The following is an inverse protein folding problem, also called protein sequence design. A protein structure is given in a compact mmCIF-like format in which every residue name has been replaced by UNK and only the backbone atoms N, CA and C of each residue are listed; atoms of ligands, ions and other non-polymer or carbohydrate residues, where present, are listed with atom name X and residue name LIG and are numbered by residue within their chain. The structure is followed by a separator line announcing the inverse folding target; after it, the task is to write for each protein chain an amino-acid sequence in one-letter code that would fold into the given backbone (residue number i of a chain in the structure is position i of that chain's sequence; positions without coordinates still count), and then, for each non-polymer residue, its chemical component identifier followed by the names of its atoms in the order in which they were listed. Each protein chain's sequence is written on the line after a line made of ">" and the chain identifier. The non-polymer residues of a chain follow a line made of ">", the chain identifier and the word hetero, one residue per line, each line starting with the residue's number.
data_IF_165215809381
#
_entry.id   IF_165215809381
#
_cell.length_a   1.000
_cell.length_b   1.000
_cell.length_c   1.000
_cell.angle_alpha   90.00
_cell.angle_beta   90.00
_cell.angle_gamma   90.00
#
_symmetry.space_group_name_H-M   'P 1'
#
loop_
_entity.id
_entity.type
_entity.pdbx_description
1 polymer ?
#
# COMPACT_ATOMS: atom_id res chain seq x y z
N UNK A 1 16.41 -27.49 42.31
CA UNK A 1 14.91 -27.08 42.42
C UNK A 1 14.83 -25.72 41.12
N UNK A 2 14.47 -26.19 40.28
CA UNK A 2 14.68 -25.22 38.93
C UNK A 2 13.35 -23.90 38.86
N UNK A 3 13.61 -23.57 39.16
CA UNK A 3 12.32 -22.12 38.78
C UNK A 3 12.75 -21.95 37.01
N UNK A 4 12.02 -22.10 36.04
CA UNK A 4 12.34 -21.75 34.67
C UNK A 4 10.76 -21.12 34.76
N UNK A 5 11.09 -19.87 34.67
CA UNK A 5 9.96 -18.39 34.24
C UNK A 5 10.27 -17.86 32.70
N UNK A 6 9.76 -18.78 31.61
CA UNK A 6 9.28 -18.47 30.27
C UNK A 6 8.84 -17.24 30.38
N UNK A 7 10.04 -16.14 30.22
CA UNK A 7 9.52 -15.25 29.47
C UNK A 7 9.49 -15.46 27.86
N UNK A 8 8.83 -14.95 26.69
CA UNK A 8 8.44 -15.52 25.57
C UNK A 8 9.05 -13.28 25.35
N UNK A 9 10.10 -13.44 24.98
CA UNK A 9 10.20 -12.12 24.27
C UNK A 9 10.60 -11.85 22.91
N UNK A 10 10.12 -11.79 22.37
CA UNK A 10 10.18 -11.70 20.53
C UNK A 10 11.23 -10.99 19.77
N UNK A 11 12.41 -11.02 20.53
CA UNK A 11 13.16 -10.51 19.91
C UNK A 11 14.10 -11.55 18.49
N UNK A 12 14.49 -11.26 17.00
CA UNK A 12 15.14 -11.55 16.16
C UNK A 12 16.45 -11.99 16.84
N UNK A 13 16.53 -13.38 17.38
CA UNK A 13 18.33 -14.37 17.34
C UNK A 13 18.72 -14.39 16.44
N UNK A 14 19.30 -13.54 16.31
CA UNK A 14 20.81 -13.42 14.94
C UNK A 14 21.74 -14.08 15.99
N UNK A 15 21.55 -15.85 15.67
CA UNK A 15 22.89 -16.68 15.82
C UNK A 15 23.49 -16.31 15.39
N UNK A 16 25.31 -15.68 15.64
CA UNK A 16 26.26 -15.82 14.55
C UNK A 16 27.27 -16.74 15.39
N UNK A 17 27.19 -18.22 14.45
CA UNK A 17 28.38 -19.20 14.36
C UNK A 17 29.55 -18.81 13.43
N UNK A 18 30.26 -18.15 14.31
CA UNK A 18 32.15 -19.00 13.14
C UNK A 18 32.65 -20.01 13.35
N UNK A 19 32.80 -20.69 11.78
CA UNK A 19 33.15 -22.12 11.74
C UNK A 19 34.64 -22.18 12.23
N UNK A 20 35.86 -22.43 12.05
CA UNK A 20 36.99 -23.09 12.05
C UNK A 20 37.54 -22.09 11.02
N UNK A 21 36.97 -22.35 9.87
CA UNK A 21 37.45 -21.55 8.50
C UNK A 21 37.16 -19.86 8.13
N UNK A 22 37.35 -19.48 9.52
CA UNK A 22 37.20 -18.07 9.52
C UNK A 22 35.27 -17.61 8.67
N UNK A 23 34.31 -18.80 8.26
CA UNK A 23 33.48 -18.55 7.73
C UNK A 23 32.54 -17.85 8.90
N UNK A 24 31.47 -16.74 8.46
CA UNK A 24 30.58 -16.41 9.39
C UNK A 24 29.41 -16.70 8.51
N UNK A 25 28.13 -17.01 9.01
CA UNK A 25 27.07 -18.05 8.29
C UNK A 25 26.02 -17.72 9.41
N UNK A 26 25.52 -16.37 8.65
CA UNK A 26 24.33 -15.93 9.58
C UNK A 26 22.83 -16.83 9.03
N UNK A 27 22.39 -17.33 10.63
CA UNK A 27 21.43 -18.00 10.01
C UNK A 27 19.87 -17.31 10.97
N UNK A 28 19.19 -16.75 9.58
CA UNK A 28 18.07 -16.31 9.72
C UNK A 28 16.81 -17.23 10.62
N UNK A 29 16.30 -17.45 11.33
CA UNK A 29 15.42 -18.20 11.58
C UNK A 29 14.08 -16.90 11.71
N UNK A 30 13.36 -17.09 10.39
CA UNK A 30 12.12 -16.62 11.15
C UNK A 30 11.13 -17.17 11.88
N UNK A 31 10.56 -16.53 12.88
CA UNK A 31 9.67 -16.71 14.19
C UNK A 31 8.09 -16.50 13.90
N UNK A 32 7.87 -16.65 12.41
CA UNK A 32 7.06 -16.10 11.84
C UNK A 32 6.16 -17.63 11.27
N UNK A 33 5.13 -18.20 11.86
CA UNK A 33 4.14 -19.84 11.67
C UNK A 33 4.33 -19.98 10.18
N UNK A 34 4.80 -20.25 9.45
CA UNK A 34 4.45 -20.08 8.17
C UNK A 34 3.88 -21.81 8.13
N UNK A 35 3.73 -22.46 8.58
CA UNK A 35 3.41 -23.91 8.91
C UNK A 35 1.87 -23.69 8.36
N UNK A 36 1.36 -22.36 8.38
CA UNK A 36 -0.45 -22.76 7.95
C UNK A 36 -0.49 -22.28 6.46
N UNK A 37 0.58 -21.64 6.00
CA UNK A 37 1.21 -21.40 4.62
C UNK A 37 1.71 -22.62 3.86
N UNK A 38 2.13 -23.28 4.57
CA UNK A 38 3.62 -24.03 3.90
C UNK A 38 2.15 -25.54 2.97
N UNK A 39 2.77 -25.78 2.01
CA UNK A 39 2.43 -26.60 1.35
C UNK A 39 3.14 -28.29 0.67
N UNK A 40 2.93 -29.01 0.42
CA UNK A 40 3.81 -30.58 0.24
C UNK A 40 2.51 -30.61 -1.16
N UNK A 41 3.98 -31.30 -1.57
CA UNK A 41 3.15 -31.60 -3.41
C UNK A 41 4.09 -32.70 -3.45
N UNK A 42 3.13 -33.68 -3.89
CA UNK A 42 3.64 -35.37 -4.87
C UNK A 42 4.18 -34.67 -5.95
N UNK A 43 5.95 -34.64 -5.78
CA UNK A 43 6.31 -34.02 -7.01
C UNK A 43 7.00 -35.23 -7.73
N UNK A 44 6.17 -36.63 -7.58
CA UNK A 44 6.29 -37.48 -8.95
C UNK A 44 5.57 -37.98 -9.77
N UNK A 45 4.19 -37.70 -9.03
CA UNK A 45 2.80 -37.79 -9.20
C UNK A 45 2.37 -36.75 -9.99
N UNK A 46 2.74 -35.75 -9.79
CA UNK A 46 1.67 -34.50 -10.20
C UNK A 46 2.08 -34.18 -11.58
N UNK A 47 1.44 -34.01 -12.92
CA UNK A 47 2.37 -33.17 -13.84
C UNK A 47 2.34 -31.93 -13.62
N UNK A 48 3.60 -31.37 -14.20
CA UNK A 48 4.15 -30.05 -14.12
C UNK A 48 3.06 -28.82 -14.44
N UNK A 49 2.56 -28.92 -15.48
CA UNK A 49 0.99 -28.23 -16.02
C UNK A 49 0.24 -28.54 -14.64
N UNK A 50 -0.01 -29.16 -14.05
CA UNK A 50 -0.92 -29.22 -12.91
C UNK A 50 -0.06 -28.39 -11.90
N UNK A 51 0.89 -28.98 -11.25
CA UNK A 51 1.50 -28.06 -10.56
C UNK A 51 1.31 -26.72 -10.29
N UNK A 52 1.96 -26.14 -11.37
CA UNK A 52 2.03 -24.84 -12.06
C UNK A 52 0.38 -24.21 -11.39
N UNK A 53 -0.54 -24.59 -11.99
CA UNK A 53 -1.69 -24.45 -12.41
C UNK A 53 -2.59 -24.21 -10.54
N UNK A 54 -1.87 -25.40 -9.77
CA UNK A 54 -2.74 -25.70 -8.22
C UNK A 54 -1.44 -24.76 -7.40
N UNK A 55 -0.36 -24.40 -7.79
CA UNK A 55 0.57 -23.18 -7.31
C UNK A 55 -0.53 -21.86 -7.42
N UNK A 56 -0.36 -21.58 -8.52
CA UNK A 56 -1.09 -20.41 -9.05
C UNK A 56 -2.79 -20.19 -8.63
N UNK A 57 -3.59 -21.19 -8.17
CA UNK A 57 -4.83 -21.17 -7.93
C UNK A 57 -4.84 -21.22 -6.06
N UNK A 58 -3.97 -21.74 -5.48
CA UNK A 58 -3.78 -21.74 -3.99
C UNK A 58 -3.40 -20.31 -3.84
N UNK A 59 -2.22 -20.00 -4.33
CA UNK A 59 -1.96 -18.59 -4.08
C UNK A 59 -3.05 -17.57 -4.27
N UNK A 60 -3.97 -17.44 -5.06
CA UNK A 60 -4.87 -16.55 -5.68
C UNK A 60 -5.45 -16.73 -4.18
N UNK A 61 -6.34 -17.94 -4.10
CA UNK A 61 -7.32 -18.52 -2.62
C UNK A 61 -6.96 -17.54 -1.64
N UNK A 62 -5.13 -18.01 -1.59
CA UNK A 62 -4.62 -17.33 -0.03
C UNK A 62 -4.54 -15.67 -0.41
N UNK A 63 -4.97 -15.25 -1.50
CA UNK A 63 -5.10 -13.62 -1.55
C UNK A 63 -3.53 -13.13 -1.78
N UNK A 64 -2.42 -13.81 -2.31
CA UNK A 64 -1.42 -13.80 -2.16
C UNK A 64 -1.46 -12.38 -3.57
N UNK A 65 -0.14 -11.52 -3.47
CA UNK A 65 -0.11 -10.42 -4.09
C UNK A 65 0.50 -10.90 -5.10
N UNK A 66 2.08 -11.66 -4.67
CA UNK A 66 2.75 -12.27 -5.96
C UNK A 66 3.66 -13.39 -4.97
N UNK A 67 3.77 -14.37 -6.30
CA UNK A 67 4.78 -15.36 -5.64
C UNK A 67 6.06 -15.30 -6.04
N UNK A 68 6.73 -15.86 -5.70
CA UNK A 68 8.74 -15.83 -5.59
C UNK A 68 9.45 -17.05 -5.57
N UNK A 69 9.76 -17.41 -7.04
CA UNK A 69 10.39 -18.59 -7.02
C UNK A 69 12.07 -18.28 -7.18
N UNK A 70 12.14 -19.34 -5.73
CA UNK A 70 14.03 -18.77 -5.61
C UNK A 70 15.17 -20.11 -5.90
N UNK A 71 15.82 -19.96 -6.72
CA UNK A 71 16.79 -21.04 -7.05
C UNK A 71 17.32 -20.92 -6.21
N UNK A 72 18.12 -22.26 -5.74
CA UNK A 72 19.03 -22.80 -4.61
C UNK A 72 20.15 -23.82 -5.31
N UNK A 73 21.08 -24.15 -4.81
CA UNK A 73 21.41 -25.27 -5.24
C UNK A 73 21.07 -26.56 -5.39
N UNK A 74 19.80 -27.16 -4.16
CA UNK A 74 19.68 -28.00 -3.66
C UNK A 74 18.38 -28.15 -3.80
N UNK A 75 17.35 -26.95 -4.03
CA UNK A 75 15.81 -26.87 -4.38
C UNK A 75 15.66 -25.57 -4.90
N UNK A 76 14.28 -25.58 -5.01
CA UNK A 76 13.42 -24.16 -5.74
C UNK A 76 12.73 -24.01 -4.39
N UNK A 77 13.01 -22.78 -4.32
CA UNK A 77 11.97 -22.31 -2.89
C UNK A 77 11.09 -21.26 -2.92
N UNK A 78 9.70 -21.72 -2.82
CA UNK A 78 9.08 -21.05 -3.77
C UNK A 78 8.11 -20.06 -1.94
N UNK A 79 8.13 -18.58 -2.35
CA UNK A 79 7.21 -17.89 -1.01
C UNK A 79 6.09 -17.26 -1.98
N UNK A 80 5.31 -17.01 -0.93
CA UNK A 80 4.05 -16.17 -1.78
C UNK A 80 4.65 -14.54 -0.48
N UNK A 81 3.71 -13.78 -1.05
CA UNK A 81 3.24 -12.24 -0.14
C UNK A 81 1.90 -12.88 -0.31
N UNK A 82 1.45 -12.25 1.71
CA UNK A 82 0.31 -12.24 1.93
C UNK A 82 0.22 -10.95 2.69
N UNK A 83 -0.82 -10.02 2.56
CA UNK A 83 -0.84 -9.09 3.18
C UNK A 83 0.50 -7.95 3.39
N UNK A 84 1.40 -8.32 2.41
CA UNK A 84 2.60 -7.30 2.74
C UNK A 84 3.83 -8.02 2.83
N UNK A 85 3.57 -9.67 3.86
CA UNK A 85 4.50 -10.31 4.15
C UNK A 85 4.76 -11.34 3.12
N UNK A 86 6.39 -11.49 3.20
CA UNK A 86 6.77 -12.88 2.82
C UNK A 86 6.82 -14.24 3.43
N UNK A 87 6.02 -15.30 3.31
CA UNK A 87 6.12 -16.23 3.96
C UNK A 87 6.35 -17.68 2.84
N UNK A 88 7.04 -18.49 3.43
CA UNK A 88 7.48 -19.71 2.84
C UNK A 88 6.21 -20.24 2.46
N UNK A 89 6.30 -21.24 1.07
CA UNK A 89 4.85 -21.86 0.50
C UNK A 89 5.65 -23.05 0.65
N UNK A 90 6.30 -23.65 -0.54
CA UNK A 90 6.61 -24.85 -1.12
C UNK A 90 8.23 -24.84 -1.37
N UNK A 91 8.84 -26.03 -1.34
CA UNK A 91 10.04 -26.61 -1.51
C UNK A 91 10.05 -27.25 -2.82
N UNK A 92 10.59 -27.17 -3.52
CA UNK A 92 10.45 -28.07 -5.03
C UNK A 92 11.68 -28.66 -5.49
N UNK A 93 11.76 -29.97 -5.21
CA UNK A 93 13.55 -30.94 -5.45
C UNK A 93 13.63 -30.21 -6.74
N UNK A 94 15.35 -30.26 -6.47
CA UNK A 94 15.93 -29.84 -7.74
C UNK A 94 15.68 -30.84 -9.27
N UNK A 95 15.28 -31.41 -8.77
CA UNK A 95 14.73 -32.63 -10.56
C UNK A 95 13.38 -32.03 -11.15
N UNK A 96 12.80 -31.46 -10.42
CA UNK A 96 11.39 -30.70 -10.52
C UNK A 96 11.75 -29.06 -11.06
N UNK A 97 12.72 -28.63 -10.77
CA UNK A 97 13.31 -26.62 -10.68
C UNK A 97 13.23 -26.46 -12.31
N UNK A 98 14.03 -26.65 -12.50
CA UNK A 98 13.90 -26.28 -14.22
C UNK A 98 12.72 -26.72 -14.89
N UNK A 99 12.12 -27.76 -14.86
CA UNK A 99 11.13 -27.97 -15.61
C UNK A 99 9.67 -27.23 -15.37
N UNK A 100 9.66 -26.83 -13.97
CA UNK A 100 8.67 -26.13 -13.00
C UNK A 100 8.73 -24.42 -14.25
N UNK A 101 10.44 -24.00 -13.85
CA UNK A 101 10.53 -22.43 -14.48
C UNK A 101 10.21 -22.30 -16.09
N UNK A 102 10.90 -23.69 -16.79
CA UNK A 102 10.41 -23.44 -18.36
C UNK A 102 8.67 -23.92 -18.33
N UNK A 103 8.09 -24.54 -17.06
CA UNK A 103 6.34 -24.43 -17.75
C UNK A 103 6.19 -22.87 -17.32
N UNK A 104 6.57 -22.02 -16.32
CA UNK A 104 5.90 -20.43 -16.48
C UNK A 104 6.39 -20.06 -17.67
N UNK A 105 8.04 -19.97 -17.92
CA UNK A 105 8.12 -19.06 -18.90
C UNK A 105 7.06 -19.52 -20.41
N UNK A 106 6.43 -20.81 -20.50
CA UNK A 106 5.77 -21.00 -21.89
C UNK A 106 4.60 -20.77 -21.56
N UNK A 107 3.96 -20.15 -20.50
CA UNK A 107 2.81 -19.86 -19.80
C UNK A 107 2.23 -17.97 -20.22
N UNK A 108 3.82 -17.67 -19.79
CA UNK A 108 4.02 -16.10 -19.91
C UNK A 108 4.14 -15.86 -21.14
N UNK A 109 4.65 -16.59 -22.10
CA UNK A 109 5.24 -16.23 -23.71
C UNK A 109 6.58 -16.02 -23.71
N UNK A 110 7.25 -16.35 -22.61
CA UNK A 110 8.86 -16.08 -22.42
C UNK A 110 9.53 -17.16 -23.09
N UNK A 111 10.66 -16.21 -23.99
CA UNK A 111 11.43 -17.41 -24.74
C UNK A 111 12.38 -18.50 -23.60
N UNK A 112 12.28 -19.88 -23.74
CA UNK A 112 12.53 -21.00 -22.57
C UNK A 112 14.13 -21.21 -23.17
N UNK A 113 14.88 -20.55 -24.74
CA UNK A 113 16.18 -21.25 -24.66
C UNK A 113 17.13 -19.99 -24.04
N UNK A 114 16.40 -18.59 -23.65
CA UNK A 114 17.34 -17.71 -23.77
C UNK A 114 17.51 -18.08 -22.19
N UNK A 115 18.44 -17.97 -21.13
CA UNK A 115 18.24 -18.05 -19.55
C UNK A 115 19.44 -16.96 -19.14
N UNK A 116 20.20 -16.38 -20.00
CA UNK A 116 21.21 -15.35 -19.22
C UNK A 116 20.44 -13.90 -19.46
N UNK A 117 19.53 -13.62 -19.67
CA UNK A 117 18.69 -12.33 -19.98
C UNK A 117 17.40 -12.50 -18.95
N UNK A 118 17.54 -10.97 -18.55
CA UNK A 118 16.06 -11.04 -18.11
C UNK A 118 15.25 -10.72 -18.80
N UNK A 119 13.78 -11.37 -18.48
CA UNK A 119 12.63 -11.81 -19.42
C UNK A 119 11.75 -10.95 -18.55
N UNK A 120 10.43 -10.10 -19.16
CA UNK A 120 9.42 -10.43 -18.75
C UNK A 120 8.14 -10.82 -19.72
N UNK A 121 6.89 -11.16 -19.00
CA UNK A 121 5.91 -12.17 -19.67
C UNK A 121 4.80 -11.51 -18.77
N UNK A 122 3.29 -12.20 -19.56
CA UNK A 122 1.80 -11.87 -18.90
C UNK A 122 1.14 -13.32 -18.76
N UNK A 123 0.55 -13.62 -17.81
CA UNK A 123 -0.28 -14.72 -18.17
C UNK A 123 -1.77 -14.61 -17.78
N UNK A 124 -2.41 -14.71 -18.68
CA UNK A 124 -3.74 -14.33 -18.53
C UNK A 124 -4.70 -15.72 -18.34
N UNK A 125 -5.40 -15.98 -17.31
CA UNK A 125 -6.18 -17.44 -17.01
C UNK A 125 -7.56 -16.58 -16.23
N UNK A 126 -8.35 -17.63 -16.54
CA UNK A 126 -9.80 -17.25 -15.74
C UNK A 126 -10.23 -18.29 -14.43
N UNK A 127 -10.14 -18.03 -13.09
CA UNK A 127 -10.46 -18.73 -12.18
C UNK A 127 -11.87 -18.50 -11.28
N UNK A 128 -12.44 -19.71 -11.08
CA UNK A 128 -13.75 -19.27 -10.11
C UNK A 128 -14.53 -18.19 -10.99
N UNK A 129 -14.85 -18.30 -12.76
CA UNK A 129 -15.39 -17.38 -13.75
C UNK A 129 -14.59 -15.85 -13.44
N UNK A 130 -13.52 -15.35 -13.01
CA UNK A 130 -12.82 -14.22 -12.66
C UNK A 130 -11.49 -14.35 -13.21
N UNK A 131 -11.48 -13.72 -14.17
CA UNK A 131 -10.54 -13.31 -14.92
C UNK A 131 -9.40 -12.68 -14.03
N UNK A 132 -8.10 -13.45 -14.67
CA UNK A 132 -6.83 -12.96 -13.62
C UNK A 132 -5.66 -12.68 -14.63
N UNK A 133 -5.20 -11.20 -14.54
CA UNK A 133 -3.74 -11.05 -15.23
C UNK A 133 -2.97 -10.86 -14.25
N UNK A 134 -1.83 -11.86 -14.63
CA UNK A 134 -0.94 -11.96 -13.95
C UNK A 134 0.61 -11.01 -14.74
N UNK A 135 1.44 -10.55 -14.31
CA UNK A 135 2.66 -10.27 -14.43
C UNK A 135 3.97 -11.12 -13.99
N UNK A 136 5.09 -11.22 -15.15
CA UNK A 136 5.89 -12.19 -14.43
C UNK A 136 6.74 -11.61 -15.15
N UNK A 137 8.16 -11.56 -13.78
CA UNK A 137 9.85 -11.44 -14.56
C UNK A 137 10.65 -12.14 -14.11
N UNK A 138 11.51 -12.75 -14.84
CA UNK A 138 12.82 -13.49 -15.13
C UNK A 138 14.01 -12.89 -15.12
N UNK A 139 14.80 -13.35 -13.67
CA UNK A 139 15.89 -13.14 -13.52
C UNK A 139 17.11 -13.96 -13.25
N UNK A 140 18.41 -13.99 -14.49
CA UNK A 140 19.24 -14.49 -13.82
C UNK A 140 20.00 -14.29 -12.79
N UNK A 141 19.89 -15.11 -11.62
CA UNK A 141 21.36 -15.87 -10.86
C UNK A 141 22.19 -16.49 -10.90
N UNK A 142 22.88 -16.45 -9.60
CA UNK A 142 23.98 -17.48 -9.54
C UNK A 142 23.46 -19.25 -9.89
N UNK A 143 22.06 -19.41 -9.09
CA UNK A 143 21.93 -20.66 -8.97
C UNK A 143 20.81 -20.91 -9.93
N UNK A 144 20.65 -19.92 -11.35
CA UNK A 144 19.49 -20.53 -12.04
C UNK A 144 18.78 -19.45 -12.31
N UNK A 145 17.46 -19.14 -12.60
CA UNK A 145 15.86 -18.28 -12.61
C UNK A 145 15.43 -17.86 -11.81
N UNK A 146 15.71 -17.01 -11.09
CA UNK A 146 14.67 -16.37 -10.48
C UNK A 146 13.69 -15.72 -11.26
N UNK A 147 12.30 -16.18 -10.62
CA UNK A 147 11.30 -16.05 -11.14
C UNK A 147 9.95 -15.09 -10.45
N UNK A 148 9.48 -14.05 -10.46
CA UNK A 148 8.51 -13.58 -9.74
C UNK A 148 7.09 -13.35 -10.68
N UNK A 149 5.98 -13.84 -9.87
CA UNK A 149 4.65 -14.03 -10.59
C UNK A 149 4.28 -12.68 -9.72
N UNK A 150 3.17 -11.20 -10.26
CA UNK A 150 2.60 -10.90 -9.57
C UNK A 150 1.71 -11.28 -9.91
N UNK A 151 -0.10 -10.80 -9.11
CA UNK A 151 -0.79 -11.13 -9.43
C UNK A 151 -2.04 -10.10 -9.22
N UNK A 152 -2.21 -9.90 -10.24
CA UNK A 152 -3.29 -8.70 -10.54
C UNK A 152 -4.88 -8.81 -10.24
N UNK A 153 -5.29 -8.86 -8.96
CA UNK A 153 -6.89 -8.99 -8.75
C UNK A 153 -7.59 -7.89 -8.60
N UNK A 154 -8.35 -6.69 -9.70
CA UNK A 154 -8.77 -5.37 -9.15
C UNK A 154 -9.95 -6.05 -8.89
N UNK A 155 -10.86 -7.14 -8.68
CA UNK A 155 -11.86 -7.19 -8.36
C UNK A 155 -12.72 -6.49 -7.20
N UNK A 156 -11.66 -5.92 -6.01
CA UNK A 156 -12.02 -4.76 -5.33
C UNK A 156 -12.21 -3.61 -6.06
N UNK A 157 -11.57 -3.33 -6.97
CA UNK A 157 -11.26 -1.80 -7.56
C UNK A 157 -12.53 -1.29 -8.35
N UNK A 158 -13.88 -2.40 -8.38
CA UNK A 158 -14.56 -2.37 -9.35
C UNK A 158 -15.67 -2.53 -8.39
N UNK A 159 -15.91 -2.32 -6.99
CA UNK A 159 -17.19 -2.12 -5.71
C UNK A 159 -16.95 -1.02 -5.68
N UNK A 160 -16.57 0.11 -6.10
CA UNK A 160 -16.31 1.69 -5.72
C UNK A 160 -15.78 2.28 -5.09
N UNK A 161 -16.90 3.06 -4.60
CA UNK A 161 -15.98 4.16 -3.51
C UNK A 161 -16.14 4.06 -2.12
N UNK A 162 -17.22 3.48 -2.03
CA UNK A 162 -18.29 3.20 -0.72
C UNK A 162 -17.35 2.13 0.08
N UNK A 163 -16.08 0.94 -0.72
CA UNK A 163 -15.68 -0.09 -0.50
C UNK A 163 -14.47 0.17 -0.08
N UNK A 164 -13.85 1.33 -0.33
CA UNK A 164 -12.59 1.71 -0.15
C UNK A 164 -12.41 1.73 1.54
N UNK A 165 -13.03 1.89 2.63
CA UNK A 165 -13.02 2.03 3.89
C UNK A 165 -12.46 3.42 4.49
N UNK A 166 -12.93 4.63 3.64
CA UNK A 166 -12.62 5.82 3.64
C UNK A 166 -14.20 5.89 5.21
N UNK A 167 -13.30 6.92 6.20
CA UNK A 167 -14.62 7.21 6.78
C UNK A 167 -15.97 8.05 6.44
N UNK A 168 -16.77 8.13 7.12
CA UNK A 168 -17.83 8.86 6.40
C UNK A 168 -17.51 10.35 6.22
N UNK A 169 -17.11 10.59 6.64
CA UNK A 169 -16.91 12.30 6.35
C UNK A 169 -15.70 12.35 5.43
N UNK A 170 -14.35 11.28 5.39
CA UNK A 170 -13.47 11.38 4.11
C UNK A 170 -14.11 11.32 3.01
N UNK A 171 -15.59 10.52 2.97
CA UNK A 171 -16.22 9.65 1.72
C UNK A 171 -16.94 11.00 1.09
N UNK A 172 -17.88 11.63 1.88
CA UNK A 172 -18.15 12.67 1.57
C UNK A 172 -17.53 13.63 0.93
N UNK A 173 -16.58 13.84 1.56
CA UNK A 173 -15.80 15.20 1.28
C UNK A 173 -14.80 14.12 -0.52
N UNK A 174 -14.40 13.10 -0.84
CA UNK A 174 -13.79 12.40 -1.74
C UNK A 174 -15.26 12.66 -3.08
N UNK A 175 -16.40 12.79 -2.67
CA UNK A 175 -17.72 12.23 -3.88
C UNK A 175 -18.00 14.17 -3.95
N UNK A 176 -17.37 14.83 -2.98
CA UNK A 176 -18.02 16.55 -3.27
C UNK A 176 -16.48 16.23 -4.02
N UNK A 177 -15.16 16.25 -4.14
CA UNK A 177 -14.41 16.98 -4.67
C UNK A 177 -14.27 15.94 -6.41
N UNK A 178 -15.22 14.90 -6.31
CA UNK A 178 -14.95 14.27 -7.60
C UNK A 178 -16.24 15.06 -8.65
N UNK A 179 -17.61 15.53 -8.23
CA UNK A 179 -18.29 16.36 -8.87
C UNK A 179 -18.37 17.70 -9.19
N UNK A 180 -16.88 18.22 -9.36
CA UNK A 180 -16.30 19.74 -9.63
C UNK A 180 -16.08 19.64 -10.89
N UNK A 181 -16.32 20.63 -11.97
CA UNK A 181 -16.09 20.60 -13.01
C UNK A 181 -14.80 20.64 -13.80
N UNK A 182 -14.10 21.00 -12.76
CA UNK A 182 -12.37 20.97 -13.38
C UNK A 182 -11.73 21.00 -11.72
N UNK A 183 -10.68 21.02 -11.90
CA UNK A 183 -9.45 21.09 -11.01
C UNK A 183 -8.81 19.52 -11.18
N UNK A 184 -7.62 19.68 -9.84
CA UNK A 184 -6.24 18.47 -10.05
C UNK A 184 -7.31 17.79 -8.53
N UNK A 185 -7.20 16.41 -8.69
CA UNK A 185 -7.49 15.48 -7.02
C UNK A 185 -6.13 14.56 -7.65
N UNK A 186 -5.32 14.61 -6.15
CA UNK A 186 -3.72 14.02 -6.35
C UNK A 186 -4.00 12.90 -5.37
N UNK A 187 -3.70 11.41 -5.43
CA UNK A 187 -3.62 10.63 -4.61
C UNK A 187 -2.24 10.45 -4.18
N UNK A 188 -2.05 10.55 -3.03
CA UNK A 188 -0.30 9.69 -2.74
C UNK A 188 -0.33 9.03 -1.70
N UNK A 189 0.75 8.46 -1.60
CA UNK A 189 1.31 6.97 -0.86
C UNK A 189 2.24 6.51 -1.56
N UNK A 190 3.33 5.64 -0.47
CA UNK A 190 3.97 5.13 -1.17
C UNK A 190 3.66 3.44 -2.30
N UNK A 191 4.39 2.89 -2.74
CA UNK A 191 3.86 1.68 -3.78
C UNK A 191 2.90 0.74 -2.85
N UNK A 192 2.33 0.34 -3.27
CA UNK A 192 1.24 -0.69 -2.97
C UNK A 192 0.58 -0.27 -1.76
N UNK A 193 0.36 0.93 -1.29
CA UNK A 193 -0.50 1.79 -1.12
C UNK A 193 -1.75 1.87 -1.66
N UNK A 194 -2.40 1.16 -2.69
CA UNK A 194 -3.63 1.32 -2.91
C UNK A 194 -4.18 2.46 -3.53
N UNK A 195 -3.25 3.43 -4.37
CA UNK A 195 -3.60 4.41 -5.01
C UNK A 195 -4.44 4.33 -6.70
N UNK A 196 -3.77 3.57 -7.04
CA UNK A 196 -4.32 2.62 -8.30
C UNK A 196 -6.04 2.46 -8.29
N UNK A 197 -6.27 1.18 -7.14
CA UNK A 197 -7.73 1.35 -6.35
C UNK A 197 -8.31 2.42 -6.33
N UNK A 198 -7.93 3.49 -5.39
CA UNK A 198 -8.60 4.68 -5.12
C UNK A 198 -9.10 5.45 -6.91
N UNK A 199 -8.01 5.87 -7.01
CA UNK A 199 -8.25 6.13 -8.52
C UNK A 199 -9.22 6.07 -9.40
N UNK A 200 -8.86 4.39 -9.80
CA UNK A 200 -10.16 3.47 -10.68
C UNK A 200 -11.32 3.85 -9.51
N UNK A 201 -11.81 3.47 -8.12
CA UNK A 201 -12.88 3.48 -8.05
C UNK A 201 -13.60 4.94 -8.22
N UNK A 202 -13.01 5.90 -8.39
CA UNK A 202 -13.20 7.06 -8.30
C UNK A 202 -13.52 7.66 -10.17
N UNK A 203 -13.12 7.04 -10.85
CA UNK A 203 -12.90 6.99 -12.71
C UNK A 203 -14.59 6.05 -12.83
N UNK A 204 -14.49 5.29 -11.98
CA UNK A 204 -15.56 4.32 -12.31
C UNK A 204 -16.69 4.71 -11.91
N UNK A 205 -17.56 5.95 -10.46
CA UNK A 205 -17.89 6.83 -10.23
C UNK A 205 -18.83 7.71 -11.15
N UNK A 206 -17.33 8.39 -11.89
CA UNK A 206 -17.69 9.21 -13.09
C UNK A 206 -17.72 8.96 -14.15
N UNK A 207 -18.12 7.39 -14.53
CA UNK A 207 -18.21 6.95 -15.78
C UNK A 207 -19.43 7.03 -16.52
N UNK A 208 -20.12 7.81 -16.69
CA UNK A 208 -21.29 7.87 -17.47
C UNK A 208 -21.34 8.20 -18.44
N UNK A 209 -22.38 8.03 -19.48
CA UNK A 209 -22.65 8.05 -20.71
C UNK A 209 -22.38 9.37 -21.40
N UNK A 210 -22.47 10.39 -21.03
CA UNK A 210 -21.91 11.41 -21.29
C UNK A 210 -20.70 12.30 -20.70
N UNK A 211 -20.08 11.52 -20.01
CA UNK A 211 -18.58 11.86 -19.61
C UNK A 211 -17.43 11.36 -20.35
N UNK A 212 -16.65 12.10 -21.29
CA UNK A 212 -15.44 11.40 -22.14
C UNK A 212 -14.55 11.26 -21.15
N UNK A 213 -13.81 10.41 -20.82
CA UNK A 213 -12.80 9.95 -19.86
C UNK A 213 -11.87 9.52 -20.85
N UNK A 214 -10.39 10.05 -20.60
CA UNK A 214 -9.31 9.71 -21.28
C UNK A 214 -7.98 9.55 -20.16
N UNK A 215 -7.53 8.48 -20.12
CA UNK A 215 -6.38 8.02 -19.34
C UNK A 215 -4.82 7.64 -19.70
N UNK A 216 -3.87 8.02 -19.34
CA UNK A 216 -2.33 7.47 -19.99
C UNK A 216 -2.25 7.16 -18.43
N UNK A 217 -1.57 5.87 -18.97
CA UNK A 217 -0.95 4.83 -17.68
C UNK A 217 0.24 4.16 -18.15
N UNK A 218 0.97 3.72 -16.98
CA UNK A 218 2.27 2.95 -17.35
C UNK A 218 2.27 1.68 -16.48
N UNK A 219 1.93 0.58 -17.14
CA UNK A 219 1.09 0.48 -17.85
C UNK A 219 -0.28 0.79 -17.66
N UNK A 220 -1.10 0.40 -18.80
CA UNK A 220 -3.01 -0.03 -18.19
C UNK A 220 -2.88 -1.06 -17.11
N UNK A 221 -3.09 -0.77 -15.72
CA UNK A 221 -3.09 -1.98 -14.97
C UNK A 221 -4.76 -2.87 -15.08
N UNK A 222 -5.71 -2.13 -15.59
CA UNK A 222 -6.84 -2.91 -15.96
C UNK A 222 -7.84 -2.14 -16.89
N UNK A 223 -8.34 -2.95 -17.70
CA UNK A 223 -9.52 -2.37 -18.77
C UNK A 223 -10.69 -2.09 -17.93
N UNK A 224 -11.22 -0.65 -17.77
CA UNK A 224 -12.65 -0.07 -17.51
C UNK A 224 -13.45 -0.31 -18.88
N UNK A 225 -14.43 -0.57 -19.18
CA UNK A 225 -15.35 -0.27 -20.63
C UNK A 225 -15.79 0.77 -19.99
N UNK A 226 -16.15 2.04 -21.25
CA UNK A 226 -16.22 3.07 -21.24
C UNK A 226 -15.32 4.02 -21.09
N UNK A 227 -14.24 3.65 -20.72
CA UNK A 227 -12.89 4.43 -20.83
C UNK A 227 -11.72 4.59 -21.67
N UNK A 228 -11.32 5.59 -22.34
CA UNK A 228 -10.53 6.00 -23.21
C UNK A 228 -9.22 5.60 -22.72
N UNK A 229 -8.13 4.01 -22.86
CA UNK A 229 -6.56 4.17 -21.72
C UNK A 229 -5.91 3.72 -22.51
N UNK A 230 -5.16 4.99 -22.62
CA UNK A 230 -3.83 5.01 -23.30
C UNK A 230 -3.25 4.62 -22.28
N UNK A 231 -1.74 3.49 -23.21
CA UNK A 231 -0.60 3.23 -22.75
C UNK A 231 0.81 3.90 -22.88
N UNK A 232 1.65 4.17 -22.00
CA UNK A 232 2.57 4.82 -22.60
C UNK A 232 3.37 3.68 -23.21
N UNK A 233 4.19 3.73 -24.54
CA UNK A 233 5.38 3.37 -24.75
C UNK A 233 6.46 4.23 -25.21
N UNK A 234 7.30 4.42 -24.08
CA UNK A 234 8.52 5.30 -24.01
C UNK A 234 9.80 5.10 -25.48
N UNK A 235 9.71 3.32 -25.62
CA UNK A 235 10.67 3.40 -27.14
C UNK A 235 9.69 4.09 -28.35
N UNK A 236 8.99 4.26 -28.20
CA UNK A 236 7.99 5.27 -29.27
C UNK A 236 8.23 6.56 -29.65
N UNK A 237 8.78 6.86 -28.30
CA UNK A 237 8.22 8.31 -28.12
C UNK A 237 6.82 8.83 -27.22
N UNK A 238 5.70 7.39 -27.17
CA UNK A 238 4.58 7.97 -26.79
C UNK A 238 5.01 8.32 -24.81
N UNK A 239 5.29 9.22 -24.56
CA UNK A 239 5.30 9.18 -22.83
C UNK A 239 4.23 9.50 -22.75
N UNK A 240 4.24 9.98 -21.26
CA UNK A 240 2.79 10.71 -20.55
C UNK A 240 2.67 12.12 -20.92
N UNK A 241 3.72 13.09 -21.23
CA UNK A 241 3.78 14.46 -21.46
C UNK A 241 3.16 14.21 -23.09
N UNK A 242 3.80 13.70 -24.01
CA UNK A 242 2.95 13.29 -25.11
C UNK A 242 1.96 13.52 -25.62
N UNK A 243 1.27 12.41 -24.59
CA UNK A 243 0.19 11.04 -25.03
C UNK A 243 -1.30 12.69 -24.37
N UNK A 244 -0.61 13.57 -23.36
CA UNK A 244 -1.11 14.13 -22.27
C UNK A 244 -1.92 15.45 -23.59
N UNK A 245 -0.47 15.66 -23.93
CA UNK A 245 -0.66 16.80 -24.99
C UNK A 245 -1.85 16.63 -26.01
N UNK A 246 -1.78 15.50 -26.40
CA UNK A 246 -2.70 14.52 -27.41
C UNK A 246 -4.53 14.60 -26.59
N UNK A 247 -4.18 14.25 -25.78
CA UNK A 247 -5.64 13.88 -24.61
C UNK A 247 -6.66 15.52 -25.29
N UNK A 248 -5.36 16.23 -24.53
CA UNK A 248 -6.03 18.02 -24.48
C UNK A 248 -6.81 18.47 -26.24
N UNK A 249 -6.75 17.26 -26.64
CA UNK A 249 -7.50 17.88 -27.95
C UNK A 249 -8.47 17.20 -28.58
N UNK A 250 -9.06 16.00 -27.42
CA UNK A 250 -9.64 14.75 -27.84
C UNK A 250 -10.95 15.07 -27.19
N UNK A 251 -11.53 16.15 -27.07
CA UNK A 251 -12.67 16.93 -25.96
C UNK A 251 -12.75 16.06 -24.98
N UNK A 252 -11.86 15.69 -23.54
CA UNK A 252 -11.80 14.98 -22.99
C UNK A 252 -12.46 16.16 -21.25
N UNK A 253 -13.85 15.56 -21.23
CA UNK A 253 -14.35 16.24 -19.40
C UNK A 253 -13.57 15.27 -18.55
N UNK A 254 -12.81 14.23 -18.24
CA UNK A 254 -12.02 13.85 -17.37
C UNK A 254 -10.83 13.20 -17.90
N UNK A 255 -9.69 13.62 -17.19
CA UNK A 255 -8.26 13.02 -17.67
C UNK A 255 -7.56 12.59 -16.18
N UNK A 256 -7.38 11.18 -16.40
CA UNK A 256 -6.58 10.36 -15.39
C UNK A 256 -4.96 10.76 -16.05
N UNK A 257 -4.03 10.35 -15.23
CA UNK A 257 -2.25 9.95 -15.41
C UNK A 257 -2.00 9.25 -14.28
N UNK A 258 -1.69 7.95 -14.46
CA UNK A 258 -1.25 6.89 -13.50
C UNK A 258 -0.78 7.80 -12.58
N UNK A 259 0.51 8.48 -12.98
CA UNK A 259 1.09 9.22 -11.85
C UNK A 259 2.30 9.96 -12.86
N UNK A 260 2.15 11.50 -11.82
CA UNK A 260 3.34 12.32 -11.82
C UNK A 260 5.02 12.04 -11.49
N UNK A 261 5.88 12.09 -12.46
CA UNK A 261 7.20 11.76 -12.22
C UNK A 261 8.01 12.95 -12.24
N UNK A 262 7.61 13.75 -13.63
CA UNK A 262 8.69 14.91 -14.12
C UNK A 262 7.76 16.40 -13.86
N UNK A 263 8.54 17.22 -14.20
CA UNK A 263 7.94 18.66 -14.06
C UNK A 263 7.23 19.25 -15.59
N UNK A 264 7.61 18.31 -16.84
CA UNK A 264 6.84 19.06 -17.66
C UNK A 264 5.45 17.87 -17.58
N UNK A 265 5.13 17.00 -17.04
CA UNK A 265 4.01 16.31 -16.38
C UNK A 265 3.03 16.89 -15.89
N UNK A 266 3.37 17.75 -14.85
CA UNK A 266 3.12 18.17 -13.59
C UNK A 266 2.45 19.43 -14.25
N UNK A 267 3.39 20.41 -14.98
CA UNK A 267 2.92 21.54 -15.46
C UNK A 267 1.88 21.41 -16.60
N UNK A 268 1.66 20.45 -17.52
CA UNK A 268 0.25 20.09 -18.18
C UNK A 268 -0.66 19.72 -17.83
N UNK A 269 -0.46 18.60 -16.75
CA UNK A 269 -1.72 18.45 -15.61
C UNK A 269 -2.62 19.62 -15.33
N UNK A 270 -1.62 20.77 -14.57
CA UNK A 270 -1.77 21.75 -13.71
C UNK A 270 -2.91 22.59 -15.07
N UNK A 271 -2.39 22.92 -15.79
CA UNK A 271 -2.83 24.19 -16.80
C UNK A 271 -3.90 23.16 -17.07
N UNK A 272 -3.83 22.03 -17.69
CA UNK A 272 -5.33 21.14 -18.33
C UNK A 272 -6.60 21.65 -17.29
N UNK A 273 -6.27 21.38 -15.52
CA UNK A 273 -7.10 21.28 -15.17
C UNK A 273 -7.65 22.80 -14.57
N UNK A 274 -7.12 24.08 -15.06
CA UNK A 274 -7.46 25.47 -14.73
C UNK A 274 -8.34 25.40 -16.56
N UNK A 275 -8.12 25.21 -17.59
CA UNK A 275 -8.68 25.08 -18.93
C UNK A 275 -9.69 24.21 -18.53
N UNK A 276 -10.44 23.77 -17.97
CA UNK A 276 -12.03 23.55 -17.35
C UNK A 276 -12.03 21.67 -17.40
N UNK A 277 -10.87 20.88 -17.12
CA UNK A 277 -10.81 19.86 -17.27
C UNK A 277 -10.77 19.23 -15.91
N UNK A 278 -11.51 18.40 -15.34
CA UNK A 278 -11.40 17.40 -14.00
C UNK A 278 -9.93 16.35 -14.39
N UNK A 279 -8.90 16.48 -13.19
CA UNK A 279 -7.90 15.94 -13.48
C UNK A 279 -7.73 14.92 -12.64
N UNK A 280 -7.66 13.50 -12.33
CA UNK A 280 -6.96 12.64 -11.78
C UNK A 280 -5.61 11.88 -11.54
N UNK A 281 -4.60 12.34 -10.69
CA UNK A 281 -3.37 11.42 -10.61
C UNK A 281 -2.91 11.07 -9.42
N UNK A 282 -1.76 10.25 -9.88
CA UNK A 282 -1.01 9.69 -8.33
C UNK A 282 0.29 10.37 -8.32
N UNK A 283 0.74 10.69 -7.12
CA UNK A 283 2.19 11.01 -6.80
C UNK A 283 2.63 10.22 -5.49
N UNK A 284 4.03 10.17 -5.51
CA UNK A 284 4.62 9.37 -4.78
C UNK A 284 5.23 10.12 -3.74
N UNK A 285 4.30 11.11 -2.67
CA UNK A 285 4.78 11.67 -1.27
C UNK A 285 4.37 11.18 -0.25
N UNK A 286 4.41 11.19 0.84
CA UNK A 286 3.88 10.56 2.11
C UNK A 286 2.54 10.86 3.05
N UNK A 287 2.59 12.80 2.74
CA UNK A 287 1.09 12.96 3.21
C UNK A 287 0.80 14.12 2.15
N UNK A 288 -0.43 15.17 2.52
CA UNK A 288 -0.86 15.70 1.80
C UNK A 288 -0.32 16.94 1.42
N UNK A 289 0.33 17.35 2.28
CA UNK A 289 1.43 18.51 2.57
C UNK A 289 2.41 18.15 1.78
N UNK A 290 3.23 17.44 1.82
CA UNK A 290 4.27 17.21 1.26
C UNK A 290 4.34 16.88 -0.26
N UNK A 291 2.85 17.00 -0.62
CA UNK A 291 2.55 17.03 -2.21
C UNK A 291 2.46 18.10 -2.40
N UNK A 292 2.13 19.06 -1.94
CA UNK A 292 2.03 21.05 -2.10
C UNK A 292 3.64 20.53 -2.42
N UNK A 293 4.56 20.57 -1.54
CA UNK A 293 5.55 21.32 -1.94
C UNK A 293 6.27 20.41 -3.00
N UNK A 294 6.23 19.21 -3.13
CA UNK A 294 6.78 17.93 -4.55
C UNK A 294 6.32 18.56 -5.80
N UNK A 295 4.98 19.55 -5.76
CA UNK A 295 5.02 19.90 -7.03
C UNK A 295 5.20 21.03 -6.90
N UNK A 296 5.40 21.96 -6.25
CA UNK A 296 6.15 23.17 -6.11
C UNK A 296 8.16 22.87 -6.72
N UNK A 297 8.34 21.86 -6.26
CA UNK A 297 9.98 21.15 -6.52
C UNK A 297 10.03 20.73 -7.75
N UNK A 298 8.16 20.81 -8.37
CA UNK A 298 8.65 20.38 -9.91
C UNK A 298 8.63 21.86 -10.54
N UNK A 299 8.43 22.66 -10.62
CA UNK A 299 8.78 23.94 -10.59
C UNK A 299 7.33 24.37 -11.72
N UNK A 300 6.24 24.14 -10.56
CA UNK A 300 5.01 24.39 -11.15
C UNK A 300 4.89 25.88 -10.17
N UNK A 301 4.24 26.79 -10.53
CA UNK A 301 4.17 28.19 -9.62
C UNK A 301 2.55 28.18 -9.30
N UNK A 302 2.91 28.87 -7.54
CA UNK A 302 2.39 28.60 -6.57
C UNK A 302 0.69 28.74 -7.13
N UNK A 303 0.26 30.15 -8.02
CA UNK A 303 -0.57 30.80 -8.22
C UNK A 303 -1.60 30.00 -9.04
N UNK A 304 -0.97 28.57 -9.94
CA UNK A 304 -1.40 28.07 -11.17
C UNK A 304 -1.98 26.56 -9.89
N UNK A 305 -1.10 26.21 -8.95
CA UNK A 305 -1.29 25.51 -8.18
C UNK A 305 -2.64 25.41 -7.22
N UNK A 306 -2.45 26.82 -6.68
CA UNK A 306 -3.60 26.94 -5.84
C UNK A 306 -4.70 27.24 -6.13
N UNK A 307 -5.23 27.48 -7.98
CA UNK A 307 -5.72 27.55 -8.66
C UNK A 307 -6.55 26.48 -9.02
N UNK A 308 -5.65 25.23 -9.29
CA UNK A 308 -5.88 24.23 -9.82
C UNK A 308 -6.04 23.09 -8.72
N UNK A 309 -5.69 23.34 -7.50
CA UNK A 309 -5.81 22.24 -6.22
C UNK A 309 -7.29 22.10 -6.33
N UNK A 310 -7.63 20.81 -6.15
CA UNK A 310 -9.44 20.19 -5.13
C UNK A 310 -9.16 19.87 -4.36
N UNK A 311 -8.26 18.82 -4.32
CA UNK A 311 -7.89 17.79 -2.95
C UNK A 311 -6.86 17.24 -3.26
N UNK A 312 -6.37 16.31 -2.27
CA UNK A 312 -5.35 15.28 -2.56
C UNK A 312 -6.01 14.40 -1.01
N UNK A 313 -5.78 12.90 -1.61
CA UNK A 313 -6.08 11.85 -0.92
C UNK A 313 -4.73 11.48 -0.51
N UNK A 314 -4.01 11.23 0.36
CA UNK A 314 -3.01 10.44 1.14
C UNK A 314 -3.44 9.23 1.65
N UNK A 315 -2.67 7.88 1.52
CA UNK A 315 -2.78 6.97 1.97
C UNK A 315 -2.23 5.98 2.48
N UNK A 316 -2.37 5.25 3.07
CA UNK A 316 -1.30 3.79 3.83
C UNK A 316 -2.12 2.41 4.01
N UNK A 317 -1.97 1.17 3.54
CA UNK A 317 -2.36 0.38 4.32
C UNK A 317 -1.74 -0.71 5.14
N UNK A 318 -2.64 -0.38 5.96
CA UNK A 318 -2.26 -1.37 7.62
C UNK A 318 -2.69 -2.97 7.42
N UNK A 319 -2.17 -3.97 7.97
CA UNK A 319 -2.37 -5.28 7.99
C UNK A 319 -4.21 -5.19 8.72
N UNK A 320 -5.01 -5.94 8.59
CA UNK A 320 -6.06 -6.18 9.01
C UNK A 320 -5.97 -6.74 10.30
N UNK A 321 -6.60 -6.98 11.63
CA UNK A 321 -6.88 -8.30 12.75
C UNK A 321 -7.15 -9.18 12.03
N UNK A 322 -7.58 -10.44 12.24
CA UNK A 322 -7.48 -11.60 12.38
C UNK A 322 -9.15 -11.88 13.08
N UNK A 323 -10.31 -11.49 12.67
CA UNK A 323 -11.59 -11.06 13.07
C UNK A 323 -11.80 -12.62 14.29
N UNK A 324 -11.15 -13.91 13.92
CA UNK A 324 -11.41 -14.97 14.28
C UNK A 324 -10.08 -15.01 15.47
N UNK A 325 -9.28 -14.46 15.41
CA UNK A 325 -8.21 -14.35 16.74
C UNK A 325 -7.89 -13.56 17.37
N UNK A 326 -8.42 -12.46 16.63
CA UNK A 326 -7.88 -11.09 17.70
C UNK A 326 -8.53 -11.03 19.28
N UNK A 327 -7.72 -10.57 20.55
CA UNK A 327 -8.14 -10.90 21.46
C UNK A 327 -7.85 -8.96 21.80
N UNK A 328 -8.96 -9.08 22.69
CA UNK A 328 -8.88 -7.26 23.53
C UNK A 328 -7.79 -7.57 24.33
N UNK A 329 -7.03 -6.48 24.90
CA UNK A 329 -6.44 -6.12 25.86
C UNK A 329 -6.24 -4.66 26.51
N UNK A 330 -6.23 -4.48 27.90
CA UNK A 330 -5.60 -3.04 28.12
C UNK A 330 -4.97 -2.58 27.43
N UNK A 331 -4.54 -0.95 27.50
CA UNK A 331 -3.76 -0.37 26.72
C UNK A 331 -2.83 -0.21 27.51
N UNK A 332 -1.55 0.31 27.29
CA UNK A 332 -0.26 1.01 27.94
C UNK A 332 -0.35 2.21 28.12
N UNK A 333 0.50 2.81 28.83
CA UNK A 333 0.63 4.13 29.41
C UNK A 333 1.05 5.12 28.06
N UNK A 334 1.74 4.06 27.28
CA UNK A 334 2.28 5.28 26.01
C UNK A 334 0.84 5.14 24.77
N UNK A 335 0.18 4.08 24.84
CA UNK A 335 -0.85 4.31 24.10
C UNK A 335 -1.84 5.40 24.49
N UNK A 336 -2.28 4.81 25.69
CA UNK A 336 -3.24 6.00 26.50
C UNK A 336 -2.62 7.53 25.65
N UNK A 337 -2.00 7.83 26.16
CA UNK A 337 -1.12 8.99 25.84
C UNK A 337 -1.12 9.33 24.34
N UNK A 338 -0.92 8.51 23.67
CA UNK A 338 -0.99 8.51 21.75
C UNK A 338 -2.29 8.64 21.55
N UNK A 339 -3.17 8.28 22.52
CA UNK A 339 -4.67 8.69 22.00
C UNK A 339 -5.36 10.10 22.03
N UNK A 340 -5.01 10.08 23.87
CA UNK A 340 -5.37 11.39 24.69
C UNK A 340 -4.77 12.70 22.97
N UNK A 341 -3.33 12.63 22.63
CA UNK A 341 -3.00 13.51 22.45
C UNK A 341 -3.51 13.63 20.74
N UNK A 342 -3.86 12.52 19.82
CA UNK A 342 -4.17 12.60 18.67
C UNK A 342 -5.17 12.93 18.80
N UNK A 343 -6.34 12.39 19.44
CA UNK A 343 -7.66 11.91 19.05
C UNK A 343 -8.89 12.58 20.51
N UNK A 344 -7.96 13.21 21.52
CA UNK A 344 -8.53 13.90 22.82
C UNK A 344 -9.48 12.41 23.39
N UNK A 345 -9.12 11.46 22.98
CA UNK A 345 -9.93 10.22 23.42
C UNK A 345 -9.18 9.82 24.83
N UNK A 346 -10.04 9.34 25.91
CA UNK A 346 -9.17 8.18 27.24
C UNK A 346 -9.67 6.66 26.53
N UNK A 347 -9.04 5.83 25.75
CA UNK A 347 -9.12 4.39 25.61
C UNK A 347 -8.62 3.59 26.57
N UNK A 348 -9.25 2.50 27.15
CA UNK A 348 -9.31 1.70 28.09
C UNK A 348 -8.73 0.40 27.50
N UNK A 349 -9.32 -0.20 25.99
CA UNK A 349 -8.89 -1.25 26.20
C UNK A 349 -8.52 -1.21 24.16
N UNK A 350 -7.66 -1.97 23.72
CA UNK A 350 -7.54 -1.92 22.14
C UNK A 350 -7.42 -3.64 21.92
N UNK A 351 -7.33 -4.10 20.34
CA UNK A 351 -7.54 -5.49 20.22
C UNK A 351 -5.73 -5.53 19.57
N UNK A 352 -5.53 -6.89 20.17
CA UNK A 352 -4.19 -7.49 19.69
C UNK A 352 -4.20 -8.21 18.50
N UNK A 353 -2.91 -8.99 18.13
CA UNK A 353 -2.95 -10.07 16.72
C UNK A 353 -2.70 -11.18 17.84
N UNK A 354 -3.59 -12.43 17.82
CA UNK A 354 -2.97 -13.97 18.72
C UNK A 354 -2.35 -14.73 17.64
N UNK A 355 -3.38 -15.05 16.30
CA UNK A 355 -2.68 -16.18 15.23
C UNK A 355 -3.39 -17.27 15.43
N UNK A 356 -4.06 -18.14 14.14
CA UNK A 356 -4.93 -19.08 14.15
C UNK A 356 -4.59 -19.38 13.16
N UNK A 357 -5.22 -20.51 12.39
CA UNK A 357 -5.15 -21.34 11.53
C UNK A 357 -5.62 -20.61 9.71
N UNK A 358 -6.52 -19.60 10.35
CA UNK A 358 -6.83 -18.77 9.14
C UNK A 358 -6.11 -17.63 8.56
N UNK A 359 -5.39 -17.19 9.57
CA UNK A 359 -4.34 -15.93 9.43
C UNK A 359 -2.75 -16.06 9.31
N UNK A 360 -2.20 -15.15 9.16
CA UNK A 360 -0.62 -15.26 8.88
C UNK A 360 -0.37 -14.01 10.40
N UNK A 361 -0.26 -15.06 11.19
CA UNK A 361 0.86 -13.52 12.76
C UNK A 361 -0.67 -13.25 13.16
N UNK A 362 -1.80 -13.34 13.24
CA UNK A 362 -2.50 -12.68 14.00
C UNK A 362 -3.25 -12.23 12.72
N UNK A 363 -2.69 -11.67 11.18
CA UNK A 363 -3.91 -11.01 10.62
C UNK A 363 -4.02 -11.70 9.14
N UNK A 364 -4.83 -11.00 8.68
CA UNK A 364 -5.95 -11.59 7.67
C UNK A 364 -6.39 -10.15 6.38
N UNK A 365 -6.07 -9.66 5.44
CA UNK A 365 -6.62 -8.74 4.59
C UNK A 365 -5.50 -7.37 5.26
N UNK A 366 -6.16 -6.30 4.47
CA UNK A 366 -5.43 -4.97 4.42
C UNK A 366 -6.44 -4.24 4.81
N UNK A 367 -6.61 -2.97 5.43
CA UNK A 367 -7.41 -1.98 5.61
C UNK A 367 -6.74 -0.46 5.15
N UNK A 368 -7.06 0.29 4.49
CA UNK A 368 -6.70 1.58 4.12
C UNK A 368 -7.01 2.69 5.48
N UNK A 369 -5.60 3.15 5.87
CA UNK A 369 -5.89 4.55 5.84
C UNK A 369 -6.30 5.99 4.90
N UNK A 370 -6.75 6.78 5.48
CA UNK A 370 -6.93 7.64 4.89
C UNK A 370 -6.66 8.86 5.40
N UNK A 371 -6.02 10.27 4.58
CA UNK A 371 -5.75 11.74 5.30
C UNK A 371 -6.48 12.18 3.97
N UNK A 372 -7.49 13.26 4.06
CA UNK A 372 -8.36 13.45 2.65
C UNK A 372 -8.74 15.25 3.11
N UNK A 373 -7.88 15.70 2.19
CA UNK A 373 -7.37 17.30 2.44
C UNK A 373 -8.06 18.06 1.55
N UNK A 374 -9.80 18.77 1.33
CA UNK A 374 -10.45 19.68 0.44
C UNK A 374 -9.52 20.77 0.57
N UNK A 375 -9.17 21.02 -0.70
CA UNK A 375 -8.13 22.54 -0.90
C UNK A 375 -9.11 23.93 -0.47
N UNK A 376 -9.49 24.29 0.86
CA UNK A 376 -10.56 25.54 0.78
C UNK A 376 -9.69 26.98 0.08
N UNK A 377 -10.38 28.27 0.22
CA UNK A 377 -10.04 29.01 -0.03
C UNK A 377 -8.74 29.64 1.00
N UNK A 378 -8.62 29.29 2.11
CA UNK A 378 -7.64 29.67 3.13
C UNK A 378 -6.70 29.06 2.47
N UNK A 379 -6.48 27.67 2.26
CA UNK A 379 -4.88 27.04 1.95
C UNK A 379 -4.85 27.37 0.47
N UNK A 380 -5.59 27.59 -0.40
CA UNK A 380 -5.47 28.00 -1.73
C UNK A 380 -4.48 29.64 -1.37
N UNK A 381 -4.85 30.69 -1.02
CA UNK A 381 -4.56 31.72 -0.53
C UNK A 381 -3.21 31.44 0.29
N UNK A 382 -3.22 30.85 1.27
CA UNK A 382 -1.31 30.25 1.75
C UNK A 382 -0.70 29.63 0.86
N UNK A 383 -0.89 28.56 -0.23
CA UNK A 383 -0.26 28.38 -1.10
C UNK A 383 0.44 29.79 -1.88
N UNK A 384 -0.05 30.56 -2.35
CA UNK A 384 -0.46 31.42 -3.37
C UNK A 384 0.71 32.52 -2.77
N UNK A 385 0.07 32.77 -1.25
CA UNK A 385 1.22 34.09 -0.48
C UNK A 385 2.22 33.22 0.17
N UNK A 386 3.01 32.05 -0.46
CA UNK A 386 4.23 31.38 -0.57
C UNK A 386 4.54 31.28 1.70
N UNK A 387 2.81 30.66 1.91
CA UNK A 387 3.04 30.50 3.63
C UNK A 387 4.12 29.79 4.33
N UNK A 388 4.09 29.29 5.52
CA UNK A 388 5.29 28.28 6.05
C UNK A 388 4.83 27.19 6.31
N UNK A 389 5.24 26.10 5.93
CA UNK A 389 4.91 24.62 6.19
C UNK A 389 3.91 24.56 7.46
N UNK A 390 4.51 25.39 8.91
CA UNK A 390 3.50 25.30 10.10
C UNK A 390 2.11 26.11 9.75
N UNK A 391 1.84 27.18 8.87
CA UNK A 391 1.02 27.77 8.68
C UNK A 391 0.04 26.70 7.97
N UNK A 392 0.34 26.39 7.07
CA UNK A 392 -0.42 25.68 5.84
C UNK A 392 -0.70 24.06 6.97
N UNK A 393 0.30 23.76 7.44
CA UNK A 393 -0.43 22.93 8.33
C UNK A 393 -1.53 23.16 9.57
N UNK A 394 -1.36 24.14 10.27
CA UNK A 394 -2.22 24.71 10.75
C UNK A 394 -3.83 24.69 10.20
N UNK A 395 -3.96 25.30 8.69
CA UNK A 395 -4.68 25.90 8.38
C UNK A 395 -5.48 24.15 7.93
N UNK A 396 -4.12 23.23 7.73
CA UNK A 396 -5.29 21.84 6.87
C UNK A 396 -5.77 21.05 7.82
N UNK A 397 -5.20 20.72 9.29
CA UNK A 397 -5.59 19.87 10.55
C UNK A 397 -6.43 20.76 11.60
N UNK A 398 -6.65 21.98 11.38
CA UNK A 398 -7.12 23.12 12.47
C UNK A 398 -9.23 22.68 11.98
N UNK A 399 -9.76 23.10 13.23
CA UNK A 399 -11.17 22.82 13.13
C UNK A 399 -11.85 21.69 12.42
N UNK A 400 -11.32 20.57 12.89
CA UNK A 400 -11.88 19.11 11.90
C UNK A 400 -12.04 19.08 10.70
N UNK A 401 -10.73 20.20 9.90
CA UNK A 401 -11.12 20.06 8.34
C UNK A 401 -10.61 18.98 7.75
N UNK A 402 -9.50 18.45 8.18
CA UNK A 402 -8.93 17.43 7.53
C UNK A 402 -8.50 16.44 9.14
N UNK A 403 -8.27 15.08 8.74
CA UNK A 403 -8.01 13.74 9.69
C UNK A 403 -6.63 13.61 9.02
N UNK A 404 -5.93 13.52 10.28
CA UNK A 404 -4.12 13.18 10.00
C UNK A 404 -4.41 11.42 9.88
N UNK A 405 -3.32 11.05 8.88
CA UNK A 405 -3.19 9.54 8.99
C UNK A 405 -2.96 9.01 10.20
N UNK A 406 -2.42 9.69 11.16
CA UNK A 406 -2.61 9.11 12.64
C UNK A 406 -3.99 8.75 13.11
N UNK A 407 -4.70 9.82 13.07
CA UNK A 407 -5.89 10.11 13.85
C UNK A 407 -6.83 9.18 12.93
N UNK A 408 -7.03 9.00 11.56
CA UNK A 408 -7.74 7.60 10.87
C UNK A 408 -7.47 6.27 11.16
N UNK A 409 -5.87 6.05 11.57
CA UNK A 409 -5.04 5.01 11.72
C UNK A 409 -6.10 4.69 13.11
N UNK A 410 -5.36 5.48 14.41
CA UNK A 410 -6.11 4.80 15.32
C UNK A 410 -7.32 4.47 15.83
N UNK A 411 -8.25 5.64 14.97
CA UNK A 411 -9.88 5.13 15.09
C UNK A 411 -10.08 3.71 14.38
N UNK A 412 -9.09 3.09 13.42
CA UNK A 412 -9.76 1.98 12.68
C UNK A 412 -8.56 1.33 14.40
N UNK A 413 -7.68 1.39 14.81
CA UNK A 413 -7.00 0.49 15.85
C UNK A 413 -8.47 0.22 17.11
N UNK A 414 -9.38 1.75 17.28
CA UNK A 414 -10.22 1.14 18.40
C UNK A 414 -11.69 0.63 17.93
N UNK A 415 -11.72 0.53 16.69
CA UNK A 415 -12.60 -0.41 16.11
C UNK A 415 -12.73 -2.07 15.87
N UNK A 416 -11.13 -2.18 16.27
CA UNK A 416 -10.40 -3.66 16.25
C UNK A 416 -10.35 -3.74 14.87
N UNK A 417 -9.86 -2.94 13.60
CA UNK A 417 -9.58 -3.08 12.43
C UNK A 417 -8.48 -3.39 12.16
N UNK A 418 -7.45 -2.75 12.92
CA UNK A 418 -5.75 -3.05 12.97
C UNK A 418 -5.48 -3.10 14.13
N UNK A 419 -4.02 -3.30 14.71
CA UNK A 419 -3.62 -2.90 15.81
C UNK A 419 -2.93 -1.54 15.91
N UNK A 420 -2.49 -1.54 17.46
CA UNK A 420 -1.65 0.03 17.15
C UNK A 420 0.04 -0.43 17.01
N UNK A 421 0.55 -1.33 16.89
CA UNK A 421 1.52 -1.73 16.58
C UNK A 421 1.91 -1.43 14.72
N UNK A 422 1.01 -2.34 14.39
CA UNK A 422 0.43 -1.89 12.94
C UNK A 422 0.75 -0.39 12.84
N UNK A 423 -0.23 0.49 13.13
CA UNK A 423 -0.19 1.88 12.60
C UNK A 423 1.18 2.46 13.13
N UNK A 424 2.08 2.31 14.44
CA UNK A 424 2.86 2.77 14.43
C UNK A 424 4.18 2.35 13.71
N UNK A 425 4.31 1.21 13.20
CA UNK A 425 4.91 0.54 11.99
C UNK A 425 4.87 1.63 11.11
N UNK A 426 3.78 2.32 10.45
CA UNK A 426 3.59 2.53 9.00
C UNK A 426 3.22 4.15 9.35
N UNK A 427 2.86 4.51 10.38
CA UNK A 427 2.77 6.33 9.85
C UNK A 427 3.97 6.85 11.42
N UNK A 428 4.86 7.58 10.91
CA UNK A 428 5.21 8.22 11.86
C UNK A 428 4.78 9.22 12.77
N UNK A 429 4.92 8.57 14.13
CA UNK A 429 3.88 9.54 15.32
C UNK A 429 4.21 10.95 15.60
N UNK A 430 5.86 11.50 15.70
CA UNK A 430 6.40 12.49 15.61
C UNK A 430 5.99 13.46 14.50
N UNK A 431 5.99 13.16 13.45
CA UNK A 431 5.55 13.96 12.20
C UNK A 431 4.23 14.20 12.26
N UNK A 432 3.14 13.48 12.66
CA UNK A 432 1.78 13.80 12.66
C UNK A 432 1.56 14.47 14.23
N UNK A 433 1.86 14.23 15.64
CA UNK A 433 1.86 15.20 16.64
C UNK A 433 2.22 16.37 17.04
N UNK A 434 3.68 16.49 16.25
CA UNK A 434 4.12 18.21 15.98
C UNK A 434 5.21 17.76 17.01
N UNK A 435 5.90 19.11 17.37
CA UNK A 435 7.21 19.20 18.34
C UNK A 435 7.28 18.98 19.97
N UNK A 436 6.37 18.04 20.57
CA UNK A 436 6.20 17.88 22.00
C UNK A 436 6.69 16.71 21.87
N UNK A 437 8.26 16.62 21.56
CA UNK A 437 8.87 15.50 21.51
C UNK A 437 9.28 14.69 23.29
N UNK A 438 9.15 15.73 24.20
CA UNK A 438 9.99 15.47 25.61
C UNK A 438 8.75 14.29 25.90
N UNK A 439 7.51 14.88 25.85
CA UNK A 439 6.62 13.86 26.55
C UNK A 439 6.25 12.59 26.38
N UNK A 440 6.39 12.32 25.00
CA UNK A 440 6.63 11.00 23.86
C UNK A 440 7.70 10.18 24.03
N UNK A 441 9.26 11.03 23.97
CA UNK A 441 10.24 10.06 24.71
C UNK A 441 10.31 9.63 25.85
N UNK A 442 10.05 10.63 27.21
CA UNK A 442 9.49 9.97 28.69
C UNK A 442 8.91 8.91 28.15
N UNK A 443 7.64 8.73 27.54
CA UNK A 443 6.44 7.83 27.71
C UNK A 443 7.05 6.43 26.86
N UNK A 444 8.38 6.63 25.72
CA UNK A 444 8.97 5.98 24.96
C UNK A 444 9.67 4.92 26.23
N UNK A 445 9.84 5.24 27.66
CA UNK A 445 10.32 4.21 28.52
C UNK A 445 9.33 3.45 28.87
N UNK A 446 8.39 3.36 29.40
CA UNK A 446 7.25 3.14 29.48
C UNK A 446 6.16 2.29 28.94
N UNK A 447 6.57 2.28 27.83
CA UNK A 447 5.89 1.80 26.65
C UNK A 447 5.27 0.33 26.91
N UNK A 448 5.51 -0.72 27.92
CA UNK A 448 4.73 -2.01 28.60
C UNK A 448 4.35 -2.08 29.93
N UNK A 449 4.27 -0.79 30.37
CA UNK A 449 3.16 -0.63 31.76
C UNK A 449 1.67 -0.74 31.36
N UNK A 450 1.00 -1.62 31.65
CA UNK A 450 -0.25 -1.49 31.36
C UNK A 450 -1.14 -0.12 32.00
N UNK A 451 -2.22 0.31 32.08
CA UNK A 451 -2.56 1.27 33.00
C UNK A 451 -3.63 0.47 33.62
N UNK A 452 -3.30 0.78 35.04
CA UNK A 452 -4.46 -0.17 35.97
C UNK A 452 -5.32 1.41 36.18
N UNK A 453 -6.39 -0.08 37.13
CA UNK A 453 -7.36 1.02 37.67
C UNK A 453 -7.67 2.10 38.55
N UNK A 454 -6.21 2.28 39.48
CA UNK A 454 -5.68 2.85 40.32
C UNK A 454 -4.86 3.99 39.43
N UNK A 455 -4.37 4.58 38.88
CA UNK A 455 -3.85 5.53 37.58
C UNK A 455 -4.77 6.67 37.10
N UNK A 456 -6.17 6.61 37.81
CA UNK A 456 -7.06 7.11 37.37
C UNK A 456 -6.94 8.70 38.22
N UNK A 457 -6.49 8.86 39.46
CA UNK A 457 -6.68 9.94 40.69
C UNK A 457 -5.23 10.84 40.29
N UNK A 458 -4.27 10.95 39.37
CA UNK A 458 -3.35 12.25 39.96
C UNK A 458 -3.98 12.73 38.43
N UNK A 459 -4.69 14.69 39.17
CA UNK A 459 -4.82 15.37 37.99
C UNK A 459 -3.18 16.00 37.62
N UNK A 460 -2.90 15.83 36.39
CA UNK A 460 -1.51 16.55 35.46
C UNK A 460 -2.28 18.08 35.31
N UNK A 461 -1.88 18.81 36.34
CA UNK A 461 -2.18 20.33 36.35
C UNK A 461 -0.94 20.79 34.96
N UNK A 462 -2.20 21.15 33.79
CA UNK A 462 -1.63 21.39 32.83
C UNK A 462 -0.79 22.82 32.98
N UNK A 463 0.33 22.73 32.60
CA UNK A 463 1.00 23.99 32.52
C UNK A 463 1.22 24.45 30.86
#
# INVERSE_FOLDING_TARGET
>A
MNNNSNVTDNTMVTTTTVNSDNTVTFAQESTKDDSVVFRDFDYDKTPIVDLVNIMIEDAVNKRASDMHFDPTPDYLNVRIRIDGDLVNYAKVPASVKKNLSTRIKIISGMNITETRLPQDGAIKMTLNERPLDMRVSSLPIVDGEKIVIRILDYSRSLEGLDSLGLSPKNLDKVKKMINVPNGIILVTGATGSGKSTTVYAMLQKLNQVDTNIITVEDPVEMKIPGLNQVQVMSEIGLTFAAALRSILRQDPDVIMIGEIRDDETARIAVRASITGHLVLSTIHTNNSLNTIERLLDMDVERYLLGSALTGIISQKLAKRLCPKCRKARPVTKYESLVFKKALKLDIKEIYEPVGCKYCVGGYMGRVAIHEVLDINQEIRDAIVLNKRKEELRRLAYSNDHATTLLQDGLMKVINGDTSFDEIVRIIDIDDDLGEDETDIKNALLGKTELVTADDNDTDYEVL
#
